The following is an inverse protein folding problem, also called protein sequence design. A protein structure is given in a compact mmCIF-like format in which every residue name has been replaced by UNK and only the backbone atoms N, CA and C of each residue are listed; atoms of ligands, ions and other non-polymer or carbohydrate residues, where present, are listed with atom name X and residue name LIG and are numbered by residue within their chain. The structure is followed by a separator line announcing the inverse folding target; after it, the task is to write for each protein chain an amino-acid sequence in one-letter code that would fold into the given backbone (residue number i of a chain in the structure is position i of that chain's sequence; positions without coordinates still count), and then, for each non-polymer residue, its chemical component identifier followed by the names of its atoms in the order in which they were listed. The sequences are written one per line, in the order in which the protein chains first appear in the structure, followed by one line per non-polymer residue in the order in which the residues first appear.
data_IF_267160761272
#
_entry.id   IF_267160761272
#
_cell.length_a   1.000
_cell.length_b   1.000
_cell.length_c   1.000
_cell.angle_alpha   90.00
_cell.angle_beta   90.00
_cell.angle_gamma   90.00
#
_symmetry.space_group_name_H-M   'P 1'
#
loop_
_entity.id
_entity.type
_entity.pdbx_description
1 polymer ?
#
# COMPACT_ATOMS: atom_id res chain seq x y z
N UNK A 1 -1.62 0.31 -20.17
CA UNK A 1 -1.45 1.00 -18.25
C UNK A 1 -0.76 0.00 -17.58
N UNK A 2 0.07 0.23 -17.07
CA UNK A 2 0.92 -0.71 -15.98
C UNK A 2 -0.36 -1.85 -14.99
N UNK A 3 0.16 -2.68 -14.60
CA UNK A 3 -0.85 -3.82 -13.96
C UNK A 3 -0.79 -3.39 -12.00
N UNK A 4 -2.09 -3.54 -11.61
CA UNK A 4 -1.86 -3.18 -10.37
C UNK A 4 -0.37 -3.65 -9.73
N UNK A 5 0.22 -4.68 -9.35
CA UNK A 5 0.86 -4.91 -9.19
C UNK A 5 2.38 -4.48 -9.47
N UNK A 6 2.79 -4.10 -10.33
CA UNK A 6 3.28 -2.99 -10.83
C UNK A 6 3.75 -1.46 -9.90
N UNK A 7 2.26 -0.93 -10.63
CA UNK A 7 1.88 0.10 -8.98
C UNK A 7 2.13 -0.22 -7.73
N UNK A 8 2.25 -1.11 -7.64
CA UNK A 8 2.19 -1.41 -5.59
C UNK A 8 3.49 -1.04 -5.46
N UNK A 9 4.09 -2.18 -6.08
CA UNK A 9 5.80 -2.20 -6.41
C UNK A 9 6.21 -0.77 -6.13
N UNK A 10 6.33 0.05 -7.20
CA UNK A 10 6.22 1.16 -7.38
C UNK A 10 6.26 2.05 -5.90
N UNK A 11 4.97 1.90 -5.53
CA UNK A 11 4.08 2.87 -4.61
C UNK A 11 5.98 2.59 -3.15
N UNK A 12 5.40 1.05 -2.84
CA UNK A 12 6.59 0.70 -1.68
C UNK A 12 7.74 1.27 -2.15
N UNK A 13 8.57 1.25 -3.65
CA UNK A 13 10.16 1.62 -3.45
C UNK A 13 9.97 3.20 -3.09
N UNK A 14 9.16 3.94 -3.92
CA UNK A 14 9.19 5.38 -3.73
C UNK A 14 8.89 5.81 -2.22
N UNK A 15 8.09 4.58 -1.28
CA UNK A 15 8.00 5.17 0.53
C UNK A 15 9.23 4.63 0.33
N UNK A 16 10.13 3.40 0.40
CA UNK A 16 11.62 3.47 0.81
C UNK A 16 12.48 4.68 0.84
N UNK A 17 12.67 5.66 -0.59
CA UNK A 17 13.37 6.09 -0.97
C UNK A 17 12.64 7.31 -0.10
N UNK A 18 11.55 7.66 0.64
CA UNK A 18 10.89 8.68 1.23
C UNK A 18 11.47 9.09 2.77
N UNK A 19 11.23 7.25 3.16
CA UNK A 19 11.90 6.82 4.53
C UNK A 19 12.80 6.52 5.12
N UNK A 20 14.04 6.18 4.17
CA UNK A 20 15.31 5.31 4.37
C UNK A 20 16.33 6.18 5.35
N UNK A 21 15.57 7.40 6.00
CA UNK A 21 16.66 8.25 6.90
C UNK A 21 15.32 8.61 8.46
N UNK A 22 14.52 8.29 8.12
CA UNK A 22 13.60 9.22 8.96
C UNK A 22 12.76 8.10 10.70
N UNK A 23 13.58 6.50 9.96
CA UNK A 23 13.60 5.68 10.93
C UNK A 23 11.59 5.59 11.12
N UNK A 24 11.05 5.52 10.21
CA UNK A 24 9.77 5.13 10.33
C UNK A 24 9.52 3.54 10.14
N UNK A 25 10.28 3.09 9.89
CA UNK A 25 9.99 1.52 9.38
C UNK A 25 11.42 0.34 10.10
N UNK A 26 10.85 0.06 10.52
CA UNK A 26 12.19 -0.52 11.09
C UNK A 26 13.11 -1.59 10.02
N UNK A 27 14.00 -2.22 10.64
CA UNK A 27 15.35 -2.90 8.91
C UNK A 27 14.63 -3.37 8.59
N UNK A 28 13.68 -4.69 9.08
CA UNK A 28 13.35 -5.52 8.10
C UNK A 28 12.20 -5.19 7.11
N UNK A 29 11.39 -4.23 7.83
CA UNK A 29 10.65 -3.53 6.93
C UNK A 29 11.48 -2.47 5.98
N UNK A 30 12.22 -1.92 6.05
CA UNK A 30 12.88 -1.28 5.00
C UNK A 30 13.68 -1.93 3.90
N UNK A 31 13.89 -3.53 4.19
CA UNK A 31 14.53 -3.88 3.30
C UNK A 31 13.40 -5.25 2.36
N UNK A 32 12.07 -4.94 2.70
CA UNK A 32 10.43 -5.71 2.28
C UNK A 32 10.50 -4.14 1.04
N UNK A 33 10.83 -2.85 1.98
CA UNK A 33 10.02 -1.67 0.90
C UNK A 33 10.85 -1.81 -0.36
N UNK A 34 11.73 -1.50 0.13
CA UNK A 34 13.33 -1.47 -0.81
C UNK A 34 13.04 -2.26 -2.55
N UNK A 35 12.49 -3.76 -2.06
CA UNK A 35 12.17 -4.47 -2.89
C UNK A 35 10.61 -4.25 -3.65
N UNK A 36 10.22 -3.38 -3.06
CA UNK A 36 8.88 -2.83 -3.49
C UNK A 36 7.34 -3.62 -2.69
N UNK A 37 8.06 -4.68 -1.71
CA UNK A 37 7.26 -5.42 -1.11
C UNK A 37 6.06 -4.74 0.00
N UNK A 38 5.03 -4.91 0.53
CA UNK A 38 4.55 -4.20 1.04
C UNK A 38 5.16 -4.70 2.85
N UNK A 39 5.31 -3.54 3.62
CA UNK A 39 6.09 -3.78 5.00
C UNK A 39 4.76 -4.40 6.16
N UNK A 40 5.21 -4.98 6.57
CA UNK A 40 4.75 -5.88 8.11
C UNK A 40 3.85 -4.80 9.14
N UNK A 41 3.33 -5.21 9.68
CA UNK A 41 2.23 -4.52 10.69
C UNK A 41 2.88 -5.20 11.81
N UNK A 42 2.88 -4.87 13.05
CA UNK A 42 2.89 -5.29 14.67
C UNK A 42 2.61 -7.43 14.72
N UNK A 43 1.41 -7.81 13.73
CA UNK A 43 1.07 -8.81 14.08
C UNK A 43 1.62 -9.83 12.98
N UNK A 44 2.89 -8.82 11.72
CA UNK A 44 3.23 -9.63 11.02
C UNK A 44 2.72 -9.47 9.60
N UNK A 45 1.26 -8.85 9.78
CA UNK A 45 0.77 -8.98 8.49
C UNK A 45 1.02 -7.84 7.10
N UNK A 46 1.17 -8.50 6.17
CA UNK A 46 1.41 -7.51 5.08
C UNK A 46 0.42 -5.80 5.32
N UNK A 47 0.78 -4.57 5.03
CA UNK A 47 -0.15 -3.96 4.41
C UNK A 47 -0.32 -3.08 3.81
N UNK A 48 -1.98 -3.18 3.30
CA UNK A 48 -2.15 -2.69 1.87
C UNK A 48 -2.41 -1.33 1.71
N UNK A 49 -3.09 -1.22 0.23
CA UNK A 49 -3.19 -0.15 -0.32
C UNK A 49 -4.47 0.32 -0.88
N UNK A 50 -5.33 1.23 -0.05
CA UNK A 50 -6.59 1.60 -0.38
C UNK A 50 -6.45 3.16 -1.50
N UNK A 51 -7.99 2.99 -2.32
CA UNK A 51 -8.01 4.11 -3.46
C UNK A 51 -8.50 4.64 -2.29
N UNK A 52 -8.42 6.04 -2.63
CA UNK A 52 -9.65 7.28 -2.24
C UNK A 52 -10.32 7.41 -2.87
N UNK A 53 -10.63 7.66 -4.19
CA UNK A 53 -11.27 7.50 -5.41
C UNK A 53 -11.24 6.04 -5.64
N UNK A 54 -12.67 5.30 -5.82
CA UNK A 54 -12.43 4.10 -6.40
C UNK A 54 -12.28 3.23 -7.73
N UNK A 55 -11.71 2.38 -7.75
CA UNK A 55 -10.96 1.97 -9.31
C UNK A 55 -12.06 2.04 -10.01
N UNK A 56 -13.52 1.60 -10.09
CA UNK A 56 -14.05 1.68 -10.79
C UNK A 56 -14.92 2.25 -11.49
N UNK A 57 -14.31 3.93 -11.21
CA UNK A 57 -14.81 5.11 -11.80
C UNK A 57 -13.84 5.51 -12.81
N UNK A 58 -12.99 4.78 -13.14
CA UNK A 58 -12.28 4.90 -14.41
C UNK A 58 -11.27 5.66 -14.52
N UNK A 59 -11.05 6.81 -13.62
CA UNK A 59 -9.94 8.09 -14.14
C UNK A 59 -8.97 8.11 -14.54
N UNK A 60 -8.34 8.67 -14.93
CA UNK A 60 -7.34 8.86 -15.08
C UNK A 60 -6.29 8.76 -14.11
N UNK A 61 -6.11 9.23 -13.30
CA UNK A 61 -5.43 9.20 -12.17
C UNK A 61 -5.62 8.40 -11.17
N UNK A 62 -6.31 7.33 -11.16
CA UNK A 62 -7.63 6.24 -10.20
C UNK A 62 -5.36 5.32 -9.46
N UNK A 63 -4.46 5.72 -10.37
CA UNK A 63 -2.97 4.70 -9.91
C UNK A 63 -2.34 5.59 -9.41
N UNK A 64 -2.65 7.31 -9.31
CA UNK A 64 -1.59 8.40 -8.60
C UNK A 64 -1.18 7.91 -7.06
N UNK A 65 0.05 8.22 -6.77
CA UNK A 65 0.46 7.83 -5.18
C UNK A 65 -0.39 8.76 -4.01
N UNK A 66 -1.18 10.01 -4.61
CA UNK A 66 -1.71 10.89 -4.43
C UNK A 66 -3.63 10.14 -4.31
N UNK A 67 -3.56 9.21 -4.42
CA UNK A 67 -5.17 8.50 -4.75
C UNK A 67 -4.69 7.22 -3.89
N UNK A 68 -3.75 6.68 -3.44
CA UNK A 68 -3.32 5.69 -2.39
C UNK A 68 -3.01 5.82 -1.23
N UNK A 69 -3.51 4.92 -0.16
CA UNK A 69 -3.06 5.62 1.07
C UNK A 69 -2.70 3.96 1.58
N UNK A 70 -1.33 3.36 2.84
CA UNK A 70 -1.32 2.92 3.41
C UNK A 70 -2.19 2.01 4.34
N UNK A 71 -3.12 1.26 4.59
CA UNK A 71 -3.88 0.64 5.82
C UNK A 71 -3.25 -0.84 5.83
N UNK A 72 -3.98 -1.66 7.30
CA UNK A 72 -3.86 -2.62 7.89
C UNK A 72 -4.91 -3.15 6.71
N UNK A 73 -5.28 -4.78 6.86
CA UNK A 73 -6.24 -5.51 6.55
C UNK A 73 -7.46 -4.69 7.27
N UNK A 74 -7.62 -5.25 8.43
CA UNK A 74 -8.66 -4.64 9.30
C UNK A 74 -9.12 -2.91 8.86
N UNK A 75 -8.55 -1.83 9.03
CA UNK A 75 -8.69 -0.85 8.32
C UNK A 75 -9.23 -0.74 6.92
N UNK A 76 -8.45 -1.46 6.33
CA UNK A 76 -9.26 -1.75 4.74
C UNK A 76 -10.78 -2.08 4.38
N UNK A 77 -10.74 -3.31 4.97
CA UNK A 77 -12.05 -3.55 5.40
C UNK A 77 -13.17 -2.86 6.27
N UNK A 78 -12.71 -1.99 6.99
CA UNK A 78 -13.42 -0.54 8.01
C UNK A 78 -14.22 0.48 6.78
N UNK A 79 -13.23 0.99 5.81
CA UNK A 79 -13.31 1.64 4.70
C UNK A 79 -13.80 1.35 3.10
N UNK A 80 -13.59 0.57 2.78
CA UNK A 80 -13.90 -0.40 1.87
C UNK A 80 -15.30 -1.27 1.60
N UNK A 81 -16.26 -1.32 1.30
CA UNK A 81 -17.43 -1.91 2.10
C UNK A 81 -17.48 -3.44 0.72
N UNK A 82 -16.32 -3.45 0.35
CA UNK A 82 -16.05 -4.55 -0.85
C UNK A 82 -14.69 -5.41 -0.44
N UNK A 83 -13.88 -5.12 0.90
CA UNK A 83 -13.04 -5.68 1.22
C UNK A 83 -13.28 -6.60 2.28
N UNK A 84 -13.75 -7.79 2.27
CA UNK A 84 -13.87 -8.84 3.38
C UNK A 84 -13.16 -9.18 4.21
N UNK A 85 -12.85 -9.52 5.29
CA UNK A 85 -11.63 -10.14 5.60
C UNK A 85 -11.54 -11.77 5.56
N UNK A 86 -12.68 -12.32 5.02
CA UNK A 86 -12.69 -13.68 4.87
C UNK A 86 -13.32 -14.18 6.05
N UNK A 87 -14.21 -15.10 6.00
CA UNK A 87 -14.61 -15.77 7.04
C UNK A 87 -14.24 -16.99 7.40
#
# INVERSE_FOLDING_TARGET
MPSWDVIRSRYWKNRYLASKSTGEFSPANMSRIKRGCAPLNANGNPMELHHHVPQRLCRADRHSPFNLRKVTIERHAALDPYRNLGD
#
